data_IF_681973476674
#
_entry.id   IF_681973476674
#
_cell.length_a   1.000
_cell.length_b   1.000
_cell.length_c   1.000
_cell.angle_alpha   90.00
_cell.angle_beta   90.00
_cell.angle_gamma   90.00
#
_symmetry.space_group_name_H-M   'P 1'
#
loop_
_entity.id
_entity.type
_entity.pdbx_description
1 polymer ?
#
# COMPACT_ATOMS: atom_id res chain seq x y z
N UNK A 1 12.00 12.63 12.52
CA UNK A 1 12.64 13.73 12.63
C UNK A 1 13.70 13.92 11.24
N UNK A 2 14.21 14.88 11.02
CA UNK A 2 15.09 15.27 10.09
C UNK A 2 16.72 16.03 10.95
N UNK A 3 17.77 15.55 10.49
CA UNK A 3 18.48 16.17 11.28
C UNK A 3 20.21 16.20 9.97
N UNK A 4 20.65 17.53 10.14
CA UNK A 4 22.37 17.23 9.51
C UNK A 4 23.08 16.02 9.99
N UNK A 5 23.40 15.51 9.08
CA UNK A 5 24.91 14.86 9.44
C UNK A 5 26.07 15.13 8.77
N UNK A 6 27.13 15.35 9.44
CA UNK A 6 28.30 15.66 9.49
C UNK A 6 29.31 15.19 8.84
N UNK A 7 29.84 15.21 7.67
CA UNK A 7 30.52 13.74 7.18
C UNK A 7 32.09 13.95 7.83
N UNK A 8 32.78 14.98 8.24
CA UNK A 8 34.02 15.36 8.93
C UNK A 8 33.56 14.58 10.16
N UNK A 9 33.22 14.98 10.92
CA UNK A 9 32.77 14.18 12.65
C UNK A 9 32.01 13.35 13.06
N UNK A 10 31.25 13.00 11.75
CA UNK A 10 30.12 11.27 12.01
C UNK A 10 29.47 11.73 12.51
N UNK A 11 28.92 13.21 12.99
CA UNK A 11 27.62 13.74 14.15
C UNK A 11 26.47 14.03 13.33
N UNK A 12 25.24 13.72 14.11
CA UNK A 12 24.20 13.98 13.48
C UNK A 12 23.84 15.53 14.85
N UNK A 13 23.44 16.62 13.63
CA UNK A 13 22.90 18.02 14.61
C UNK A 13 21.53 17.35 15.52
N UNK A 14 21.24 18.42 16.04
CA UNK A 14 19.85 18.13 16.74
C UNK A 14 18.90 18.01 15.83
N UNK A 15 17.62 17.83 15.91
CA UNK A 15 16.38 17.45 14.87
C UNK A 15 16.38 18.91 14.18
N UNK A 16 16.19 19.35 13.13
CA UNK A 16 15.99 20.31 12.40
C UNK A 16 14.39 20.84 11.78
N UNK A 17 13.80 19.23 12.20
CA UNK A 17 12.72 19.44 11.86
C UNK A 17 11.89 18.00 12.63
N UNK A 18 11.00 17.77 12.93
CA UNK A 18 10.04 16.83 13.34
C UNK A 18 8.28 16.68 13.35
N UNK A 19 7.79 15.50 13.45
CA UNK A 19 6.52 15.62 13.23
C UNK A 19 6.01 14.70 14.16
N UNK A 20 5.56 15.01 15.13
CA UNK A 20 4.65 13.83 16.47
C UNK A 20 4.05 12.94 15.56
N UNK A 21 4.05 11.89 15.88
CA UNK A 21 2.73 10.52 15.54
C UNK A 21 2.46 10.30 13.78
N UNK A 22 3.60 10.95 13.27
CA UNK A 22 3.77 10.67 11.95
C UNK A 22 4.91 10.31 11.07
N UNK A 23 5.44 9.37 10.12
CA UNK A 23 6.41 9.24 9.46
C UNK A 23 6.58 10.29 8.19
N UNK A 24 8.17 10.78 7.96
CA UNK A 24 8.56 11.49 7.10
C UNK A 24 8.78 10.87 6.01
N UNK A 25 8.09 10.78 4.73
CA UNK A 25 8.11 10.01 4.00
C UNK A 25 9.05 11.14 2.50
N UNK A 26 9.13 12.23 2.09
CA UNK A 26 9.59 12.92 1.39
C UNK A 26 10.48 14.12 2.11
N UNK A 27 11.44 14.52 1.86
CA UNK A 27 12.15 15.43 2.24
C UNK A 27 12.96 16.10 0.88
N UNK A 28 12.27 17.19 0.40
CA UNK A 28 13.10 18.03 -0.53
C UNK A 28 13.89 19.17 -0.26
N UNK A 29 15.18 19.13 -0.67
CA UNK A 29 16.14 20.30 -0.67
C UNK A 29 16.54 21.17 -1.96
N UNK A 30 16.65 22.37 -1.77
CA UNK A 30 17.40 23.48 -2.88
C UNK A 30 18.07 24.11 -1.97
N UNK A 31 19.36 24.47 -2.69
CA UNK A 31 20.83 24.56 -1.89
C UNK A 31 20.66 24.87 -0.67
N UNK A 32 20.61 23.52 0.22
CA UNK A 32 20.94 23.37 1.21
C UNK A 32 19.67 24.05 2.34
N UNK A 33 18.57 24.27 2.15
CA UNK A 33 17.17 24.76 2.46
C UNK A 33 16.37 23.57 2.40
N UNK A 34 15.60 23.41 3.27
CA UNK A 34 14.36 22.80 3.28
C UNK A 34 13.81 23.37 2.33
N UNK A 35 12.84 23.22 1.58
CA UNK A 35 11.90 23.19 0.53
C UNK A 35 10.98 22.51 0.84
N UNK A 36 10.33 21.27 1.23
CA UNK A 36 8.93 20.73 1.30
C UNK A 36 9.40 19.30 2.15
N UNK A 37 8.57 18.80 3.52
CA UNK A 37 8.65 18.02 4.08
C UNK A 37 7.40 17.25 4.15
N UNK A 38 7.21 15.95 3.62
CA UNK A 38 5.49 15.40 3.40
C UNK A 38 6.18 14.20 4.48
N UNK A 39 5.18 14.64 5.25
CA UNK A 39 4.60 12.82 6.23
C UNK A 39 3.08 12.38 6.41
N UNK A 40 3.19 11.32 6.61
CA UNK A 40 2.05 10.63 6.17
C UNK A 40 1.70 9.54 7.90
N UNK A 41 0.26 9.48 7.80
CA UNK A 41 -0.50 8.24 9.05
C UNK A 41 -1.51 7.89 7.80
N UNK A 42 -2.80 8.19 8.07
CA UNK A 42 -3.75 7.85 7.22
C UNK A 42 -3.32 8.40 5.40
N UNK A 43 -3.28 9.84 5.73
CA UNK A 43 -3.24 10.62 4.49
C UNK A 43 -1.88 11.19 4.36
N UNK A 44 -1.01 11.49 3.15
CA UNK A 44 -0.21 12.49 3.32
C UNK A 44 -0.31 13.56 3.15
N UNK A 45 -0.01 14.22 3.81
CA UNK A 45 0.58 15.95 4.31
C UNK A 45 1.66 16.53 3.93
N UNK A 46 1.98 17.83 3.38
CA UNK A 46 3.66 18.58 3.31
C UNK A 46 3.37 19.47 4.08
N UNK A 47 4.11 19.88 3.99
CA UNK A 47 4.58 21.39 5.17
C UNK A 47 5.47 21.63 3.76
N UNK A 48 5.13 23.10 3.06
CA UNK A 48 5.84 23.91 2.47
C UNK A 48 6.60 25.31 2.85
N UNK A 49 8.03 25.02 2.85
CA UNK A 49 8.47 26.67 3.05
C UNK A 49 8.50 27.77 2.48
N UNK A 50 8.28 27.20 1.30
CA UNK A 50 7.70 28.29 0.45
C UNK A 50 6.65 28.95 0.66
N UNK A 51 6.67 30.56 1.09
CA UNK A 51 5.39 31.26 1.25
C UNK A 51 4.50 31.23 0.67
N UNK A 52 4.46 31.29 -0.82
CA UNK A 52 3.44 31.23 -1.95
C UNK A 52 3.28 30.25 -2.78
N UNK A 53 4.34 29.21 -2.72
CA UNK A 53 3.52 27.72 -2.94
C UNK A 53 2.71 26.98 -1.66
N UNK A 54 3.08 27.85 -0.54
CA UNK A 54 2.11 27.54 0.31
C UNK A 54 0.58 28.20 0.56
N UNK A 55 0.65 29.49 0.22
CA UNK A 55 -0.45 30.31 0.19
C UNK A 55 -1.62 29.53 -0.85
N UNK A 56 -0.75 29.17 -1.57
CA UNK A 56 -1.42 28.68 -3.05
C UNK A 56 -2.47 27.39 -3.17
N UNK A 57 -1.46 26.14 -1.83
CA UNK A 57 -2.07 25.09 -1.56
C UNK A 57 -3.28 25.08 -0.59
N UNK A 58 -2.82 26.38 0.03
CA UNK A 58 -3.96 26.58 1.28
C UNK A 58 -5.33 26.71 0.56
N UNK A 59 -4.89 27.76 -0.81
CA UNK A 59 -6.19 28.69 -1.28
C UNK A 59 -6.73 27.55 -2.08
N UNK A 60 -6.46 26.04 -2.58
CA UNK A 60 -7.06 25.20 -3.07
C UNK A 60 -7.36 24.14 -2.64
N UNK A 61 -6.93 24.18 -1.43
CA UNK A 61 -7.42 23.28 0.13
C UNK A 61 -8.79 23.90 0.44
N UNK A 62 -9.11 24.81 -0.15
CA UNK A 62 -10.25 25.78 0.38
C UNK A 62 -11.55 25.29 -0.38
N UNK A 63 -11.37 25.07 -1.80
CA UNK A 63 -11.97 24.81 -2.77
C UNK A 63 -12.47 23.07 -3.05
N UNK A 64 -11.38 22.66 -2.53
CA UNK A 64 -11.06 21.01 -2.34
C UNK A 64 -10.64 20.33 -1.36
N UNK A 65 -11.44 20.65 -0.27
CA UNK A 65 -11.03 19.88 0.80
C UNK A 65 -10.69 18.64 1.60
N UNK A 66 -11.16 17.73 0.97
CA UNK A 66 -11.37 16.08 1.02
C UNK A 66 -10.40 15.87 -0.11
N UNK A 67 -9.31 16.67 -0.67
CA UNK A 67 -8.44 16.14 -1.37
C UNK A 67 -6.93 16.26 -1.32
N UNK A 68 -6.14 15.44 -1.63
CA UNK A 68 -4.84 15.45 -1.80
C UNK A 68 -4.32 16.75 -3.12
N UNK A 69 -3.27 17.46 -3.16
CA UNK A 69 -3.18 18.44 -3.45
C UNK A 69 -1.54 18.89 -3.68
N UNK A 70 -1.45 18.50 -4.77
CA UNK A 70 0.40 18.67 -5.37
C UNK A 70 0.43 19.76 -6.18
N UNK A 71 1.32 20.48 -6.31
CA UNK A 71 2.05 21.06 -7.24
C UNK A 71 3.08 19.91 -8.06
N UNK A 72 2.56 19.96 -9.35
CA UNK A 72 3.18 18.70 -9.95
C UNK A 72 4.27 19.64 -11.14
N UNK A 73 4.10 20.52 -11.53
CA UNK A 73 4.67 21.06 -12.68
C UNK A 73 4.66 22.73 -12.37
N UNK A 74 5.63 23.35 -12.50
CA UNK A 74 5.96 25.19 -12.45
C UNK A 74 6.65 26.18 -13.85
N UNK A 75 6.27 27.35 -13.95
CA UNK A 75 7.39 28.06 -14.86
C UNK A 75 8.44 28.57 -14.15
N UNK A 76 9.43 28.69 -14.67
CA UNK A 76 10.81 29.09 -13.93
C UNK A 76 10.23 30.28 -13.14
N UNK A 77 9.73 31.36 -13.24
CA UNK A 77 8.94 32.41 -12.51
C UNK A 77 7.98 31.94 -11.92
N UNK A 78 7.31 30.70 -11.43
CA UNK A 78 6.55 30.70 -10.88
C UNK A 78 4.90 31.24 -11.43
N UNK A 79 5.07 31.50 -12.34
CA UNK A 79 3.62 32.56 -12.95
C UNK A 79 2.69 31.44 -13.39
N UNK A 80 3.00 30.31 -13.79
CA UNK A 80 2.11 29.23 -13.91
C UNK A 80 2.95 28.35 -13.40
N UNK A 81 1.59 27.31 -12.93
CA UNK A 81 1.80 26.01 -12.43
C UNK A 81 0.49 24.65 -13.27
N UNK A 82 0.86 23.73 -12.76
CA UNK A 82 -0.17 22.80 -12.69
C UNK A 82 -0.42 22.02 -11.04
N UNK A 83 -1.89 21.64 -11.00
CA UNK A 83 -1.97 21.20 -9.70
C UNK A 83 -2.64 19.72 -9.95
N UNK A 84 -2.05 18.53 -9.23
CA UNK A 84 -2.95 17.55 -9.38
C UNK A 84 -3.69 17.59 -8.05
N UNK A 85 -4.73 16.79 -8.73
CA UNK A 85 -5.93 17.48 -7.23
C UNK A 85 -6.64 15.71 -7.41
N UNK A 86 -6.74 14.85 -6.31
CA UNK A 86 -7.52 14.01 -5.99
C UNK A 86 -7.32 12.99 -4.96
N UNK A 87 -8.46 12.22 -4.72
CA UNK A 87 -8.54 11.37 -3.21
C UNK A 87 -9.02 10.14 -3.98
N UNK A 88 -9.12 9.21 -2.52
CA UNK A 88 -9.63 7.32 -2.87
C UNK A 88 -10.90 7.64 -4.02
N UNK A 89 -11.44 7.88 -3.78
CA UNK A 89 -13.08 8.47 -5.04
C UNK A 89 -13.21 9.27 -6.35
N UNK A 90 -11.97 9.89 -6.31
CA UNK A 90 -11.68 10.96 -7.42
C UNK A 90 -10.16 10.39 -8.05
N UNK A 91 -10.11 10.11 -9.33
CA UNK A 91 -9.09 9.92 -10.25
C UNK A 91 -8.28 11.51 -10.27
N UNK A 92 -6.84 11.07 -10.29
CA UNK A 92 -5.96 12.50 -10.21
C UNK A 92 -6.47 13.45 -11.30
N UNK A 93 -7.16 14.44 -11.17
CA UNK A 93 -7.67 16.15 -12.24
C UNK A 93 -6.17 16.79 -12.41
N UNK A 94 -6.09 17.10 -13.43
CA UNK A 94 -4.62 18.31 -13.65
C UNK A 94 -5.40 19.46 -14.07
N UNK A 95 -4.94 20.17 -13.46
CA UNK A 95 -5.45 21.68 -13.26
C UNK A 95 -3.93 22.73 -13.57
N UNK A 96 -4.18 23.59 -15.12
CA UNK A 96 -3.57 24.76 -15.48
C UNK A 96 -3.87 25.80 -14.38
N UNK A 97 -3.04 26.63 -14.12
CA UNK A 97 -3.44 28.09 -13.07
C UNK A 97 -2.35 28.92 -14.27
N UNK A 98 -2.73 30.35 -14.28
CA UNK A 98 -2.04 31.41 -14.55
C UNK A 98 -2.34 32.45 -13.62
N UNK A 99 -1.42 32.69 -13.35
CA UNK A 99 -1.72 33.92 -12.37
C UNK A 99 -1.31 35.33 -12.95
N UNK A 100 -0.82 35.63 -13.89
CA UNK A 100 -0.98 36.68 -14.64
C UNK A 100 -2.48 36.67 -15.11
N UNK A 101 -2.95 36.13 -15.44
CA UNK A 101 -4.40 36.35 -15.77
C UNK A 101 -5.21 36.15 -15.01
N UNK A 102 -5.15 35.69 -13.48
CA UNK A 102 -5.73 35.00 -12.87
C UNK A 102 -6.85 33.56 -13.18
N UNK A 103 -6.19 33.10 -14.55
CA UNK A 103 -7.54 32.41 -15.17
C UNK A 103 -6.89 30.56 -14.47
N UNK A 104 -7.62 29.77 -14.45
CA UNK A 104 -7.60 28.45 -14.24
C UNK A 104 -8.48 28.01 -15.30
N UNK A 105 -7.91 26.43 -15.69
CA UNK A 105 -8.32 25.63 -16.52
C UNK A 105 -8.29 24.13 -16.68
N UNK A 106 -9.31 23.27 -16.92
CA UNK A 106 -9.05 21.93 -16.52
C UNK A 106 -7.76 21.23 -17.99
N UNK A 107 -7.04 20.66 -17.50
CA UNK A 107 -6.15 19.75 -18.80
C UNK A 107 -6.62 18.46 -19.03
N UNK A 108 -6.62 17.69 -17.89
CA UNK A 108 -7.32 16.22 -18.10
C UNK A 108 -7.15 15.77 -16.50
N UNK A 109 -8.15 14.25 -17.05
CA UNK A 109 -8.19 13.45 -16.00
C UNK A 109 -7.25 12.12 -15.81
N UNK A 110 -6.99 11.49 -15.14
CA UNK A 110 -5.79 10.26 -15.51
C UNK A 110 -6.90 9.59 -15.85
N UNK A 111 -8.08 9.23 -15.45
CA UNK A 111 -9.10 8.05 -15.69
C UNK A 111 -10.92 8.88 -16.25
N UNK A 112 -10.37 9.59 -17.18
CA UNK A 112 -11.26 10.48 -18.09
C UNK A 112 -13.04 9.76 -17.82
N UNK A 113 -12.61 8.21 -17.88
CA UNK A 113 -14.02 7.39 -18.29
C UNK A 113 -14.52 6.99 -17.02
N UNK A 114 -14.33 7.21 -15.77
CA UNK A 114 -14.45 6.42 -14.65
C UNK A 114 -14.93 7.57 -13.86
N UNK A 115 -15.15 9.51 -14.16
CA UNK A 115 -15.64 10.45 -13.51
C UNK A 115 -17.00 10.05 -13.40
N UNK A 116 -17.21 10.78 -11.96
CA UNK A 116 -18.77 10.48 -11.59
C UNK A 116 -19.19 9.42 -11.36
N UNK A 117 -18.21 8.00 -11.99
CA UNK A 117 -18.86 6.50 -11.67
C UNK A 117 -18.76 6.31 -10.51
N UNK A 118 -17.89 6.53 -9.95
CA UNK A 118 -16.62 6.37 -8.17
C UNK A 118 -18.70 6.88 -7.31
N UNK A 119 -19.09 5.73 -6.89
CA UNK A 119 -20.09 5.46 -5.41
C UNK A 119 -19.50 4.70 -4.34
N UNK A 120 -18.34 5.11 -3.51
CA UNK A 120 -17.79 4.35 -2.92
C UNK A 120 -17.79 5.23 -1.48
N UNK A 121 -17.24 4.38 0.10
CA UNK A 121 -17.24 5.25 1.44
C UNK A 121 -15.95 4.35 1.41
N UNK A 122 -14.78 5.30 1.88
CA UNK A 122 -13.61 4.45 2.53
C UNK A 122 -14.00 4.62 3.92
N UNK A 123 -13.60 3.95 4.79
CA UNK A 123 -13.64 4.00 6.25
C UNK A 123 -11.66 3.52 6.62
N UNK A 124 -11.37 4.51 7.80
CA UNK A 124 -10.32 4.05 8.45
C UNK A 124 -10.40 3.16 9.75
N UNK A 125 -10.18 2.28 9.75
CA UNK A 125 -10.37 0.93 10.80
C UNK A 125 -8.99 0.49 11.56
N UNK A 126 -9.53 0.50 13.00
CA UNK A 126 -8.63 0.10 13.89
C UNK A 126 -8.68 -0.83 14.63
N UNK A 127 -7.88 -1.66 14.49
CA UNK A 127 -8.00 -3.21 15.32
C UNK A 127 -7.47 -3.76 16.29
N UNK A 128 -6.95 -4.44 16.84
CA UNK A 128 -6.10 -5.22 17.49
C UNK A 128 -6.02 -6.59 16.87
N UNK A 129 -4.70 -7.01 16.84
CA UNK A 129 -4.17 -8.51 16.51
C UNK A 129 -4.31 -9.60 17.78
N UNK A 130 -4.82 -10.83 17.33
CA UNK A 130 -4.57 -11.76 18.34
C UNK A 130 -3.51 -11.84 19.12
N UNK A 131 -2.63 -11.06 19.19
CA UNK A 131 -1.09 -11.18 20.18
C UNK A 131 -1.40 -9.54 20.97
N UNK A 132 -2.28 -8.91 21.00
CA UNK A 132 -2.94 -7.26 21.27
C UNK A 132 -2.45 -6.38 20.37
N UNK A 133 -1.78 -6.41 19.27
CA UNK A 133 -0.68 -5.40 18.84
C UNK A 133 -1.73 -4.45 17.63
N UNK A 134 -1.54 -2.90 18.42
CA UNK A 134 -2.42 -2.34 17.47
C UNK A 134 -1.94 -2.27 15.90
N UNK A 135 -3.46 -2.45 15.05
CA UNK A 135 -3.14 -2.65 13.85
C UNK A 135 -4.34 -1.23 12.97
N UNK A 136 -3.91 -1.24 12.02
CA UNK A 136 -4.99 -0.15 10.83
C UNK A 136 -5.47 -0.96 9.74
N UNK A 137 -6.44 -0.47 8.66
CA UNK A 137 -6.92 -0.94 7.93
C UNK A 137 -7.88 -0.18 7.03
N UNK A 138 -8.10 -0.08 5.61
CA UNK A 138 -8.69 0.38 5.13
C UNK A 138 -10.31 -0.11 4.98
N UNK A 139 -11.67 0.21 4.64
CA UNK A 139 -12.25 -0.51 4.37
C UNK A 139 -13.12 0.02 3.68
N UNK A 140 -13.04 -0.11 1.98
CA UNK A 140 -14.12 0.66 1.41
C UNK A 140 -15.29 -0.03 0.69
N UNK A 141 -16.42 0.14 0.78
CA UNK A 141 -17.66 0.07 0.40
C UNK A 141 -18.50 0.31 -0.91
N UNK A 142 -19.91 -0.13 -1.27
CA UNK A 142 -20.22 0.44 -1.76
C UNK A 142 -21.25 1.23 -1.24
N UNK A 143 -22.00 2.30 -2.04
CA UNK A 143 -23.04 2.66 -0.51
C UNK A 143 -24.20 2.36 -1.12
N UNK A 144 -24.63 1.94 -2.21
CA UNK A 144 -25.76 1.20 -2.54
C UNK A 144 -26.20 -0.40 -2.23
N UNK A 145 -24.73 -1.06 -1.90
CA UNK A 145 -25.37 -2.38 -1.18
C UNK A 145 -25.12 -2.44 -0.37
N UNK A 146 -26.29 -3.37 0.73
CA UNK A 146 -26.46 -4.30 1.48
C UNK A 146 -26.03 -5.40 1.80
N UNK A 147 -24.95 -5.43 2.92
CA UNK A 147 -24.56 -6.89 2.86
C UNK A 147 -23.45 -7.57 1.86
N UNK A 148 -22.46 -6.40 1.19
CA UNK A 148 -21.99 -6.97 0.12
C UNK A 148 -20.95 -7.87 0.92
N UNK A 149 -20.62 -8.85 -0.51
CA UNK A 149 -19.22 -10.01 -0.25
C UNK A 149 -18.03 -8.77 0.14
N UNK A 150 -16.85 -9.68 0.52
CA UNK A 150 -15.91 -8.84 1.02
C UNK A 150 -14.79 -9.53 0.20
N UNK A 151 -13.73 -8.83 -0.21
CA UNK A 151 -12.36 -9.00 -0.66
C UNK A 151 -11.30 -8.58 0.40
N UNK A 152 -10.89 -9.33 0.91
CA UNK A 152 -9.13 -9.37 2.00
C UNK A 152 -8.32 -9.13 0.83
N UNK A 153 -8.36 -7.01 0.78
CA UNK A 153 -6.80 -7.20 -0.22
C UNK A 153 -5.75 -6.59 0.28
N UNK A 154 -4.65 -7.41 0.83
CA UNK A 154 -3.44 -6.65 1.31
C UNK A 154 -2.53 -6.53 0.29
N UNK A 155 -1.73 -5.21 0.65
CA UNK A 155 -0.72 -4.47 -0.10
C UNK A 155 0.55 -5.45 -0.48
N UNK A 156 1.13 -4.32 -1.78
CA UNK A 156 2.58 -5.60 -1.78
C UNK A 156 3.56 -4.83 -0.98
N UNK A 157 5.09 -5.24 -1.12
CA UNK A 157 6.06 -4.91 -0.61
C UNK A 157 7.01 -6.11 0.64
N UNK A 158 6.63 -6.08 1.33
CA UNK A 158 5.71 -6.16 2.73
C UNK A 158 6.21 -4.03 3.12
N UNK A 159 7.14 -4.16 3.23
CA UNK A 159 7.10 -2.50 3.57
C UNK A 159 6.29 -1.49 2.50
N UNK A 160 5.72 -1.29 2.40
CA UNK A 160 4.91 -0.85 1.43
C UNK A 160 3.87 -0.34 2.32
N UNK A 161 2.49 0.26 1.47
CA UNK A 161 1.34 1.11 2.51
C UNK A 161 -0.05 0.87 1.18
N UNK A 162 -1.33 0.89 1.70
CA UNK A 162 -2.21 1.76 1.02
C UNK A 162 -2.80 3.16 1.37
N UNK A 163 -3.30 3.91 0.98
CA UNK A 163 -3.41 5.11 1.32
C UNK A 163 -5.02 6.10 1.20
N UNK A 164 -5.55 6.44 2.01
CA UNK A 164 -7.10 6.60 1.87
C UNK A 164 -6.92 8.28 1.00
N UNK A 165 -6.11 8.89 0.50
CA UNK A 165 -5.97 9.85 -0.67
C UNK A 165 -4.73 9.62 -2.04
N UNK A 166 -5.50 8.12 -2.03
CA UNK A 166 -4.95 7.97 -3.30
C UNK A 166 -5.96 7.22 -4.27
N UNK A 167 -6.11 7.26 -5.30
CA UNK A 167 -7.58 6.59 -6.30
C UNK A 167 -6.70 5.24 -6.99
N UNK A 168 -7.39 3.77 -6.26
CA UNK A 168 -6.41 2.62 -6.18
C UNK A 168 -7.32 2.46 -7.93
N UNK A 169 -7.03 1.93 -8.94
CA UNK A 169 -7.99 1.80 -10.05
C UNK A 169 -8.61 0.35 -9.81
N UNK A 170 -7.62 -0.72 -9.25
CA UNK A 170 -7.85 -1.98 -8.94
C UNK A 170 -8.88 -2.47 -7.51
N UNK A 171 -8.75 -1.46 -6.59
CA UNK A 171 -9.75 -1.13 -5.31
C UNK A 171 -11.02 -0.73 -6.17
N UNK A 172 -11.10 0.23 -6.90
CA UNK A 172 -12.47 0.67 -7.52
C UNK A 172 -12.88 -0.05 -8.41
N UNK A 173 -12.55 -1.01 -9.33
CA UNK A 173 -12.73 -1.71 -10.21
C UNK A 173 -13.41 -2.90 -8.96
N UNK A 174 -13.07 -3.61 -8.20
CA UNK A 174 -13.40 -4.53 -7.19
C UNK A 174 -14.73 -3.84 -6.60
N UNK A 175 -15.11 -2.65 -6.13
CA UNK A 175 -15.94 -2.04 -5.31
C UNK A 175 -17.26 -1.90 -6.60
N UNK A 176 -16.68 -1.44 -7.72
CA UNK A 176 -17.63 -1.21 -8.13
C UNK A 176 -18.93 -2.71 -9.16
N UNK A 177 -17.82 -3.45 -8.50
CA UNK A 177 -18.60 -4.84 -8.87
C UNK A 177 -19.79 -5.76 -7.71
N UNK A 178 -19.52 -4.26 -6.96
CA UNK A 178 -20.71 -4.85 -5.49
C UNK A 178 -19.69 -5.73 -4.74
N UNK A 179 -18.14 -5.35 -4.04
CA UNK A 179 -17.27 -5.84 -3.16
C UNK A 179 -17.43 -4.92 -2.05
N UNK A 180 -17.46 -4.98 -1.16
CA UNK A 180 -16.61 -4.92 0.23
C UNK A 180 -14.84 -4.98 -0.07
N UNK A 181 -14.24 -3.95 0.04
CA UNK A 181 -12.44 -4.32 0.23
C UNK A 181 -12.10 -3.94 1.29
N UNK A 182 -11.14 -4.94 1.93
CA UNK A 182 -10.60 -4.67 3.19
C UNK A 182 -8.84 -4.35 2.77
N UNK A 183 -8.25 -3.31 3.16
CA UNK A 183 -6.87 -3.27 2.94
C UNK A 183 -6.20 -3.08 4.38
N UNK A 184 -5.92 -4.33 4.78
CA UNK A 184 -5.40 -3.88 5.97
C UNK A 184 -3.83 -3.63 6.02
N UNK A 185 -3.31 -2.69 7.03
CA UNK A 185 -2.14 -2.17 7.30
C UNK A 185 -1.25 -3.44 8.69
N UNK A 186 -0.79 -4.61 7.80
CA UNK A 186 -0.25 -5.24 8.53
C UNK A 186 0.70 -5.29 9.34
N UNK A 187 1.90 -5.52 10.49
CA UNK A 187 3.26 -5.55 11.30
C UNK A 187 3.79 -5.62 10.12
N UNK A 188 4.62 -4.70 10.15
CA UNK A 188 6.05 -4.84 8.97
C UNK A 188 5.32 -3.61 7.60
N UNK A 189 4.09 -2.86 7.25
CA UNK A 189 4.13 -1.41 6.37
C UNK A 189 4.29 -0.43 7.32
N UNK A 190 4.53 0.29 5.56
CA UNK A 190 5.48 1.77 6.32
C UNK A 190 4.24 2.65 6.17
N UNK A 191 4.97 3.85 6.98
CA UNK A 191 4.13 4.76 7.27
C UNK A 191 3.29 4.93 8.89
N UNK A 192 3.95 3.83 9.36
CA UNK A 192 3.49 3.70 11.16
C UNK A 192 4.90 3.74 11.76
N UNK A 193 5.59 4.47 11.04
CA UNK A 193 6.99 4.24 11.87
C UNK A 193 7.55 2.94 12.00
N UNK A 194 9.02 3.22 12.31
CA UNK A 194 10.08 2.50 12.52
C UNK A 194 10.02 1.22 12.89
N UNK A 195 9.36 1.14 14.06
CA UNK A 195 8.92 0.08 15.34
C UNK A 195 7.85 -0.83 14.91
N UNK A 196 6.80 0.10 13.98
CA UNK A 196 5.90 -1.09 12.89
C UNK A 196 6.50 -2.05 12.12
N UNK A 197 7.17 -1.48 10.91
CA UNK A 197 7.99 -1.68 10.14
C UNK A 197 8.61 -2.83 10.42
N UNK A 198 9.52 -2.59 11.82
CA UNK A 198 10.83 -4.00 12.06
C UNK A 198 9.91 -5.25 12.07
N UNK A 199 8.55 -4.53 13.11
CA UNK A 199 7.70 -5.88 13.73
C UNK A 199 7.34 -6.80 12.99
N UNK A 200 7.29 -6.06 11.58
CA UNK A 200 7.47 -7.32 10.42
C UNK A 200 7.96 -8.31 10.10
N UNK A 201 9.64 -8.16 10.70
CA UNK A 201 10.62 -8.87 10.36
C UNK A 201 10.65 -10.16 10.96
N UNK A 202 11.08 -11.30 9.61
CA UNK A 202 10.93 -12.79 9.85
C UNK A 202 9.16 -13.34 10.47
N UNK A 203 8.55 -12.31 10.07
CA UNK A 203 6.53 -12.47 10.26
C UNK A 203 6.18 -12.98 9.32
N UNK A 204 6.74 -12.79 7.82
CA UNK A 204 6.08 -13.42 6.75
C UNK A 204 5.15 -15.45 6.63
N UNK A 205 4.00 -14.83 6.28
CA UNK A 205 3.38 -16.38 6.66
C UNK A 205 3.00 -16.60 8.41
N UNK A 206 3.18 -15.59 9.21
CA UNK A 206 3.40 -16.11 10.54
C UNK A 206 2.41 -15.16 11.22
N UNK A 207 2.67 -13.79 11.96
CA UNK A 207 1.95 -12.57 12.62
C UNK A 207 1.95 -11.51 11.79
N UNK A 208 2.53 -11.28 10.65
CA UNK A 208 1.98 -10.55 9.44
C UNK A 208 0.42 -11.52 8.68
N UNK A 209 0.48 -12.59 8.17
CA UNK A 209 -0.51 -13.63 8.09
C UNK A 209 -1.56 -13.32 9.26
N UNK A 210 -1.47 -13.61 10.26
CA UNK A 210 -2.23 -13.29 11.27
C UNK A 210 -3.18 -11.77 11.73
N UNK A 211 -2.60 -11.02 11.63
CA UNK A 211 -2.80 -9.31 11.24
C UNK A 211 -3.97 -9.35 10.34
N UNK A 212 -3.65 -9.86 9.32
CA UNK A 212 -4.53 -9.80 7.48
C UNK A 212 -6.09 -10.12 8.20
N UNK A 213 -6.11 -11.63 8.52
CA UNK A 213 -7.34 -12.42 8.45
C UNK A 213 -8.13 -11.96 10.11
N UNK A 214 -6.90 -11.32 11.40
CA UNK A 214 -7.66 -10.59 12.46
C UNK A 214 -8.70 -9.29 12.27
N UNK A 215 -8.22 -8.70 11.39
CA UNK A 215 -8.64 -7.15 10.85
C UNK A 215 -9.94 -7.81 9.36
N UNK A 216 -9.27 -8.97 9.29
CA UNK A 216 -10.88 -8.85 8.07
C UNK A 216 -11.97 -10.02 9.47
N UNK A 217 -11.40 -10.74 10.27
CA UNK A 217 -12.71 -10.80 11.17
C UNK A 217 -13.02 -9.62 11.93
N UNK A 218 -12.53 -8.90 11.90
CA UNK A 218 -12.91 -7.63 13.00
C UNK A 218 -13.82 -6.65 11.72
N UNK A 219 -13.79 -6.54 10.38
CA UNK A 219 -14.49 -5.63 9.52
C UNK A 219 -16.15 -6.97 9.60
N UNK A 220 -15.90 -8.21 9.08
CA UNK A 220 -16.89 -8.97 8.99
C UNK A 220 -18.05 -8.71 10.48
N UNK A 221 -17.08 -8.99 11.35
CA UNK A 221 -17.88 -8.67 12.73
C UNK A 221 -18.52 -7.11 13.04
N UNK A 222 -17.82 -6.50 12.53
CA UNK A 222 -18.52 -4.81 13.18
C UNK A 222 -19.17 -3.95 11.95
N UNK A 223 -19.11 -4.45 10.91
CA UNK A 223 -19.86 -4.09 9.44
C UNK A 223 -20.50 -4.81 8.93
N UNK A 224 -21.74 -4.48 8.22
CA UNK A 224 -22.61 -5.18 7.16
C UNK A 224 -22.08 -5.78 6.35
N UNK A 225 -21.19 -6.72 6.51
CA UNK A 225 -20.71 -7.31 5.55
C UNK A 225 -21.37 -8.99 5.41
N UNK A 226 -20.70 -9.59 4.02
CA UNK A 226 -21.11 -11.19 3.72
C UNK A 226 -19.76 -11.61 4.02
N UNK A 227 -19.38 -11.74 4.75
CA UNK A 227 -18.17 -12.56 5.28
C UNK A 227 -18.06 -13.99 4.76
N UNK A 228 -19.09 -14.59 4.50
CA UNK A 228 -19.19 -16.25 3.88
C UNK A 228 -18.98 -16.61 2.15
N UNK A 229 -19.25 -15.21 1.76
CA UNK A 229 -18.62 -14.78 0.10
C UNK A 229 -17.44 -14.27 0.06
N UNK A 230 -16.78 -14.55 0.53
CA UNK A 230 -15.23 -13.69 0.83
C UNK A 230 -14.06 -14.54 -0.35
N UNK A 231 -13.25 -13.94 -0.44
CA UNK A 231 -12.00 -13.83 -1.60
C UNK A 231 -10.36 -13.31 -0.88
N UNK A 232 -9.76 -13.79 -0.94
CA UNK A 232 -8.11 -12.87 -0.53
C UNK A 232 -7.72 -12.47 -2.21
N UNK A 233 -7.59 -11.89 -2.42
CA UNK A 233 -6.54 -10.91 -3.47
C UNK A 233 -5.51 -10.37 -2.92
N UNK A 234 -4.26 -10.55 -3.85
CA UNK A 234 -3.27 -9.49 -3.94
C UNK A 234 -2.32 -9.76 -4.81
N UNK A 235 -1.28 -8.40 -5.35
CA UNK A 235 -0.42 -8.66 -5.82
C UNK A 235 1.32 -8.62 -5.22
N UNK A 236 2.11 -9.32 -5.47
CA UNK A 236 3.29 -9.18 -5.34
C UNK A 236 3.28 -9.95 -3.77
N UNK A 237 3.52 -9.53 -2.21
CA UNK A 237 3.84 -9.77 -1.62
C UNK A 237 2.16 -10.51 -0.78
N UNK A 238 1.46 -9.46 -1.01
CA UNK A 238 -0.10 -9.74 -1.31
C UNK A 238 -0.59 -10.99 -1.91
N UNK A 239 -0.22 -10.89 -3.07
CA UNK A 239 -0.06 -12.11 -3.49
C UNK A 239 0.35 -13.51 -3.29
N UNK A 240 1.42 -13.30 -2.53
CA UNK A 240 1.94 -14.33 -1.47
C UNK A 240 1.60 -14.36 -0.25
N UNK A 241 0.26 -13.46 0.34
CA UNK A 241 -0.43 -13.63 1.29
C UNK A 241 -1.72 -14.39 0.79
N UNK A 242 -1.98 -13.90 -0.43
CA UNK A 242 -3.28 -14.79 -1.13
C UNK A 242 -3.02 -16.01 -1.06
N UNK A 243 -1.80 -16.93 -1.36
CA UNK A 243 -1.24 -17.96 -1.55
C UNK A 243 -0.81 -18.86 0.28
N UNK A 244 -0.89 -17.92 0.67
CA UNK A 244 -0.37 -18.47 1.88
C UNK A 244 -1.64 -18.87 3.14
N UNK A 245 -2.52 -18.12 2.90
CA UNK A 245 -4.10 -17.84 3.10
C UNK A 245 -4.40 -19.07 2.71
N UNK A 246 -4.38 -19.88 1.36
CA UNK A 246 -4.93 -20.77 0.29
C UNK A 246 -4.88 -22.14 1.44
N UNK A 247 -3.67 -22.01 2.03
CA UNK A 247 -3.64 -23.31 3.13
C UNK A 247 -3.83 -23.17 4.57
N UNK A 248 -3.17 -22.13 5.02
CA UNK A 248 -3.45 -21.56 6.22
C UNK A 248 -5.04 -20.72 6.64
N UNK A 249 -6.13 -20.46 5.81
CA UNK A 249 -7.27 -19.82 6.16
C UNK A 249 -8.37 -20.30 5.29
N UNK A 250 -8.23 -21.03 4.48
CA UNK A 250 -9.02 -21.53 3.43
C UNK A 250 -10.62 -21.36 4.02
N UNK A 251 -10.64 -21.95 4.99
CA UNK A 251 -12.05 -22.21 6.02
C UNK A 251 -12.86 -20.92 5.63
N UNK A 252 -12.19 -19.65 5.87
CA UNK A 252 -12.73 -18.25 6.12
C UNK A 252 -13.11 -17.86 4.19
N UNK A 253 -12.34 -18.63 3.08
CA UNK A 253 -12.63 -17.32 2.13
C UNK A 253 -12.90 -18.77 1.24
N UNK A 254 -13.68 -18.04 -0.19
CA UNK A 254 -14.41 -18.82 -1.23
C UNK A 254 -13.50 -18.87 -2.46
N UNK A 255 -12.65 -18.38 -2.47
CA UNK A 255 -11.34 -18.05 -3.51
C UNK A 255 -10.08 -17.41 -3.19
N UNK A 256 -9.00 -17.29 -3.79
CA UNK A 256 -7.59 -16.76 -3.87
C UNK A 256 -7.27 -16.32 -5.24
N UNK A 257 -7.07 -15.25 -4.88
CA UNK A 257 -6.20 -14.76 -6.54
C UNK A 257 -4.68 -13.95 -5.84
N UNK A 258 -3.48 -14.55 -7.03
CA UNK A 258 -2.38 -14.17 -6.49
C UNK A 258 -2.25 -13.95 -8.07
N UNK A 259 -1.82 -12.39 -7.93
CA UNK A 259 -0.84 -11.50 -9.31
C UNK A 259 0.50 -11.25 -9.05
N UNK A 260 1.22 -11.99 -9.84
CA UNK A 260 2.77 -11.77 -9.87
C UNK A 260 3.21 -12.19 -8.03
N UNK A 261 2.73 -13.55 -7.52
CA UNK A 261 2.84 -13.50 -6.38
C UNK A 261 4.24 -14.32 -5.68
N UNK A 262 4.77 -14.19 -4.70
CA UNK A 262 5.84 -15.77 -4.32
C UNK A 262 4.84 -17.01 -3.54
N UNK A 263 5.54 -17.83 -4.71
CA UNK A 263 4.62 -19.55 -4.38
C UNK A 263 6.05 -20.08 -3.50
N UNK A 264 7.86 -20.14 -3.32
CA UNK A 264 8.64 -20.40 -2.78
C UNK A 264 9.39 -19.20 -2.44
N UNK A 265 9.48 -18.99 -1.06
CA UNK A 265 9.90 -18.29 -0.39
C UNK A 265 11.57 -18.22 0.16
N UNK A 266 12.45 -19.69 -0.01
CA UNK A 266 13.64 -19.96 -0.04
C UNK A 266 13.85 -19.51 -1.52
N UNK A 267 13.75 -20.38 -2.68
CA UNK A 267 14.19 -19.83 -3.47
C UNK A 267 13.77 -18.18 -4.22
N UNK A 268 12.74 -17.00 -3.81
CA UNK A 268 13.02 -16.13 -3.97
C UNK A 268 14.34 -15.40 -2.68
N UNK A 269 14.59 -16.18 -2.14
CA UNK A 269 15.71 -15.49 -0.98
C UNK A 269 17.26 -16.03 -1.83
N UNK A 270 17.15 -16.91 -1.83
CA UNK A 270 18.69 -17.70 -3.04
C UNK A 270 18.48 -16.56 -4.21
N UNK A 271 17.49 -16.15 -4.93
CA UNK A 271 17.63 -15.77 -6.37
C UNK A 271 18.09 -14.36 -5.62
N UNK A 272 17.39 -13.64 -4.54
CA UNK A 272 18.02 -12.17 -4.39
C UNK A 272 19.59 -12.13 -3.52
N UNK A 273 20.18 -13.32 -3.10
CA UNK A 273 21.32 -13.04 -2.89
C UNK A 273 22.26 -12.73 -3.99
N UNK A 274 21.75 -12.81 -5.01
CA UNK A 274 22.59 -12.27 -6.53
C UNK A 274 22.88 -10.92 -6.56
N UNK A 275 22.28 -10.44 -6.09
CA UNK A 275 21.85 -8.70 -6.00
C UNK A 275 22.21 -7.87 -4.71
N UNK A 276 23.64 -7.61 -4.63
CA UNK A 276 24.90 -6.90 -4.17
C UNK A 276 24.06 -6.31 -3.02
N UNK A 277 23.33 -5.46 -3.32
CA UNK A 277 22.48 -4.23 -2.67
C UNK A 277 21.26 -5.07 -1.55
N UNK A 278 20.88 -5.28 -1.96
CA UNK A 278 19.69 -5.96 -1.46
C UNK A 278 19.39 -7.53 -0.23
N UNK A 279 20.44 -8.02 -0.41
CA UNK A 279 20.90 -9.26 -0.20
C UNK A 279 20.70 -9.10 1.57
N UNK A 280 21.53 -8.55 1.92
CA UNK A 280 21.90 -8.61 3.30
C UNK A 280 20.46 -7.75 4.16
N UNK A 281 20.12 -6.82 3.64
CA UNK A 281 18.20 -6.35 4.08
C UNK A 281 17.35 -7.32 4.14
N UNK A 282 16.98 -7.96 2.97
CA UNK A 282 16.39 -9.24 2.71
C UNK A 282 16.51 -10.30 3.77
N UNK A 283 17.57 -10.40 4.34
CA UNK A 283 18.46 -11.80 5.10
C UNK A 283 17.35 -11.17 6.34
N UNK A 284 17.38 -9.71 6.60
CA UNK A 284 17.24 -9.20 7.95
C UNK A 284 15.38 -9.20 8.36
N UNK A 285 14.86 -9.05 6.73
CA UNK A 285 13.38 -9.09 7.23
C UNK A 285 13.28 -10.20 6.57
N UNK A 286 13.69 -11.00 5.86
CA UNK A 286 12.67 -12.09 5.92
C UNK A 286 13.18 -13.60 6.12
N UNK A 287 14.59 -13.35 6.09
CA UNK A 287 15.37 -14.71 6.90
C UNK A 287 16.44 -15.36 5.76
N UNK A 288 17.63 -16.18 6.27
CA UNK A 288 18.68 -16.54 5.34
C UNK A 288 18.21 -17.80 5.03
N UNK A 289 18.36 -17.87 3.36
CA UNK A 289 17.99 -18.80 2.58
C UNK A 289 18.28 -20.60 3.19
N UNK A 290 19.99 -20.13 3.40
CA UNK A 290 20.60 -21.74 3.69
C UNK A 290 20.69 -21.86 6.01
N UNK A 291 20.55 -21.07 6.54
CA UNK A 291 20.41 -20.70 7.72
C UNK A 291 18.87 -21.33 8.02
N UNK A 292 17.75 -20.47 7.37
CA UNK A 292 16.59 -20.02 7.92
C UNK A 292 15.18 -21.23 6.90
N UNK A 293 16.14 -22.21 5.70
CA UNK A 293 15.42 -22.74 5.33
C UNK A 293 14.08 -23.28 5.63
N UNK A 294 14.27 -24.29 6.70
CA UNK A 294 12.83 -25.14 7.36
C UNK A 294 11.84 -23.75 7.14
N UNK A 295 12.30 -22.93 7.94
CA UNK A 295 11.02 -21.36 8.11
C UNK A 295 10.60 -21.09 6.83
N UNK A 296 11.38 -20.48 6.08
CA UNK A 296 11.06 -20.21 4.54
C UNK A 296 10.63 -21.40 3.87
N UNK A 297 10.65 -22.73 4.10
CA UNK A 297 9.93 -23.91 3.34
C UNK A 297 8.33 -23.80 4.03
N UNK A 298 8.40 -23.81 5.62
CA UNK A 298 7.07 -23.56 6.20
C UNK A 298 6.29 -22.16 5.64
N UNK A 299 6.25 -21.15 4.89
CA UNK A 299 5.67 -20.69 5.11
C UNK A 299 5.60 -20.37 3.21
N UNK A 300 6.24 -21.10 2.51
CA UNK A 300 5.89 -21.24 0.81
C UNK A 300 4.92 -22.26 0.63
N UNK A 301 4.12 -21.68 -0.17
CA UNK A 301 2.81 -22.02 -0.87
C UNK A 301 3.29 -23.66 -1.43
N UNK A 302 4.19 -23.54 -2.37
CA UNK A 302 4.29 -24.72 -2.93
C UNK A 302 4.63 -25.95 -2.30
N UNK A 303 4.54 -26.14 -1.14
CA UNK A 303 4.86 -27.18 -0.21
C UNK A 303 3.72 -27.97 0.21
N UNK A 304 2.64 -27.03 0.16
CA UNK A 304 1.23 -27.53 0.40
C UNK A 304 -0.13 -27.24 -0.52
N UNK A 305 0.68 -27.79 -1.74
CA UNK A 305 -0.32 -27.94 -3.16
C UNK A 305 -1.64 -28.84 -3.24
N UNK A 306 -1.25 -29.82 -2.08
CA UNK A 306 -2.09 -30.57 -1.73
C UNK A 306 -3.23 -30.60 -1.43
N UNK A 307 -2.76 -29.74 0.44
CA UNK A 307 -3.76 -29.33 0.98
C UNK A 307 -4.59 -28.17 0.68
N UNK A 308 -4.61 -27.27 -0.30
CA UNK A 308 -5.55 -26.67 -1.08
C UNK A 308 -6.80 -27.42 -1.55
N UNK A 309 -7.65 -26.64 -0.92
CA UNK A 309 -9.47 -27.13 -1.61
C UNK A 309 -10.06 -25.96 -1.89
N UNK A 310 -9.41 -24.73 -2.19
CA UNK A 310 -10.39 -23.58 -2.93
C UNK A 310 -9.73 -23.35 -3.86
N UNK A 311 -10.29 -22.68 -4.52
CA UNK A 311 -10.04 -22.28 -5.89
C UNK A 311 -9.29 -21.26 -5.68
N UNK A 312 -7.77 -21.26 -6.75
CA UNK A 312 -6.88 -20.00 -6.90
C UNK A 312 -7.07 -19.56 -7.99
N UNK A 313 -6.76 -18.43 -8.51
CA UNK A 313 -6.58 -18.09 -9.61
C UNK A 313 -4.77 -17.38 -9.70
N UNK A 314 -4.66 -17.96 -10.76
CA UNK A 314 -2.94 -16.80 -10.92
C UNK A 314 -2.57 -16.48 -11.90
N UNK A 315 -2.04 -15.10 -11.60
CA UNK A 315 -1.90 -14.36 -12.65
C UNK A 315 -0.62 -14.40 -12.86
N UNK A 316 0.59 -13.93 -13.83
CA UNK A 316 1.51 -13.54 -13.63
C UNK A 316 2.59 -13.38 -15.26
N UNK A 317 3.70 -12.03 -15.27
CA UNK A 317 3.58 -12.02 -16.37
C UNK A 317 5.07 -12.99 -16.81
N UNK A 318 5.14 -13.45 -18.25
CA UNK A 318 5.77 -13.76 -18.65
C UNK A 318 7.50 -13.74 -18.46
N UNK A 319 7.93 -12.36 -18.50
CA UNK A 319 9.33 -11.84 -18.09
C UNK A 319 8.79 -11.00 -16.58
N UNK A 320 8.35 -11.36 -15.46
CA UNK A 320 8.65 -11.11 -14.16
C UNK A 320 10.35 -10.92 -13.60
N UNK A 321 10.83 -10.38 -13.45
CA UNK A 321 12.14 -10.59 -13.52
C UNK A 321 12.56 -11.37 -12.04
N UNK A 322 11.95 -10.96 -11.31
CA UNK A 322 11.77 -11.26 -9.46
C UNK A 322 11.34 -12.40 -9.30
N UNK A 323 10.12 -13.45 -10.32
CA UNK A 323 9.30 -14.22 -10.01
C UNK A 323 9.54 -15.36 -10.97
N UNK A 324 10.38 -14.96 -11.81
CA UNK A 324 10.22 -16.07 -13.32
C UNK A 324 10.07 -17.91 -13.37
N UNK A 325 10.43 -17.89 -11.87
CA UNK A 325 10.14 -19.30 -11.22
C UNK A 325 8.73 -20.07 -10.55
N UNK A 326 8.06 -19.32 -11.35
CA UNK A 326 6.91 -20.19 -10.63
C UNK A 326 6.79 -20.95 -11.63
N UNK A 327 7.12 -22.26 -12.23
CA UNK A 327 6.87 -23.32 -12.58
C UNK A 327 6.35 -24.16 -11.21
N UNK A 328 4.72 -23.49 -10.88
CA UNK A 328 3.58 -25.11 -11.08
C UNK A 328 3.32 -25.80 -11.91
N UNK A 329 3.15 -26.98 -11.82
CA UNK A 329 2.86 -27.82 -12.92
C UNK A 329 1.63 -27.43 -12.79
N UNK A 330 1.59 -26.83 -14.51
CA UNK A 330 0.19 -26.35 -14.79
C UNK A 330 -1.06 -27.08 -14.86
N UNK A 331 -1.53 -27.94 -14.33
CA UNK A 331 -2.75 -28.45 -15.06
C UNK A 331 -3.69 -27.11 -15.58
N UNK A 332 -3.74 -26.63 -16.66
CA UNK A 332 -4.34 -25.63 -17.27
C UNK A 332 -6.04 -26.54 -16.92
N UNK A 333 -6.55 -25.44 -16.76
CA UNK A 333 -8.32 -25.66 -16.39
C UNK A 333 -8.37 -24.26 -17.12
N UNK A 334 -8.72 -24.46 -18.64
CA UNK A 334 -9.37 -23.29 -19.42
C UNK A 334 -10.95 -23.17 -18.54
#
# INVERSE_FOLDING_TARGET
YISKFNVETGKLSDPIYQKKDHEIVVLEVEEGDIKMVCYEKFTRECDLFDPEENGIIKALKKSFPDHYINISSYSKDFSRFIATIRNSNSPAKYFGFDKVTGKSFFISSQYPQLENKINSITKVIEYKSRDGYQLYGFLTMPKAIKNPPVILFPHGGPTARDRVDYFDPWLQAMVSQGYAVFQPQFRGSAGWGKDYQVSGYRESGKKMQNDMIDGFDYVVKNYDLDGNKACMVGASYGGYAALTGSFQSQDKFKCFVSIAGISDFTKLMRSETFFRGSAKINKIMHGDPFEDKAYLDSVSAINYTDDIKRPILLIHGTYAVSYTHLTLPTKRIV
#
